data_IF_984589954378
#
_entry.id   IF_984589954378
#
_cell.length_a   1.000
_cell.length_b   1.000
_cell.length_c   1.000
_cell.angle_alpha   90.00
_cell.angle_beta   90.00
_cell.angle_gamma   90.00
#
_symmetry.space_group_name_H-M   'P 1'
#
loop_
_entity.id
_entity.type
_entity.pdbx_description
1 polymer ?
#
# COMPACT_ATOMS: atom_id res chain seq x y z
N UNK A 1 -7.15 -29.90 -7.97
CA UNK A 1 -6.36 -29.23 -8.09
C UNK A 1 -6.95 -27.53 -7.18
N UNK A 2 -6.06 -27.05 -6.59
CA UNK A 2 -6.58 -25.62 -6.14
C UNK A 2 -7.71 -24.74 -6.84
N UNK A 3 -8.82 -24.74 -6.68
CA UNK A 3 -9.71 -23.38 -7.63
C UNK A 3 -9.23 -22.40 -7.92
N UNK A 4 -7.80 -21.53 -7.66
CA UNK A 4 -7.27 -20.65 -8.13
C UNK A 4 -6.89 -20.76 -9.55
N UNK A 5 -6.38 -22.25 -9.78
CA UNK A 5 -5.76 -22.99 -11.26
C UNK A 5 -6.91 -22.78 -11.83
N UNK A 6 -8.11 -23.63 -11.77
CA UNK A 6 -9.36 -23.75 -12.43
C UNK A 6 -9.68 -22.18 -13.51
N UNK A 7 -9.31 -21.16 -12.33
CA UNK A 7 -9.94 -19.47 -12.72
C UNK A 7 -8.85 -19.17 -13.48
N UNK A 8 -7.72 -19.18 -13.08
CA UNK A 8 -6.67 -18.36 -13.54
C UNK A 8 -6.30 -18.45 -14.69
N UNK A 9 -6.14 -19.74 -15.25
CA UNK A 9 -5.69 -20.94 -15.91
C UNK A 9 -4.42 -20.60 -16.34
N UNK A 10 -3.36 -19.74 -15.62
CA UNK A 10 -2.09 -19.60 -15.56
C UNK A 10 -1.22 -19.93 -14.00
N UNK A 11 -0.09 -20.47 -13.73
CA UNK A 11 0.82 -20.60 -12.20
C UNK A 11 0.80 -18.89 -11.94
N UNK A 12 0.85 -18.68 -10.79
CA UNK A 12 1.41 -17.32 -10.02
C UNK A 12 3.08 -17.53 -10.64
N UNK A 13 3.25 -16.55 -11.29
CA UNK A 13 4.68 -16.45 -11.71
C UNK A 13 5.31 -14.57 -11.39
N UNK A 14 6.58 -14.78 -11.20
CA UNK A 14 7.08 -13.49 -10.37
C UNK A 14 6.69 -12.06 -11.66
N UNK A 15 6.15 -12.80 -12.73
CA UNK A 15 5.74 -11.80 -13.59
C UNK A 15 4.59 -11.44 -13.55
N UNK A 16 3.83 -11.67 -12.80
CA UNK A 16 2.58 -11.41 -12.67
C UNK A 16 2.48 -9.81 -11.76
N UNK A 17 2.27 -8.90 -11.91
CA UNK A 17 1.52 -7.24 -11.67
C UNK A 17 1.47 -7.06 -9.89
N UNK A 18 1.52 -6.03 -9.74
CA UNK A 18 1.49 -5.82 -7.83
C UNK A 18 1.81 -6.85 -6.91
N UNK A 19 3.23 -6.93 -7.32
CA UNK A 19 3.49 -7.98 -5.77
C UNK A 19 3.96 -7.16 -5.02
N UNK A 20 4.19 -5.69 -5.03
CA UNK A 20 4.26 -5.03 -3.85
C UNK A 20 3.27 -4.20 -3.16
N UNK A 21 3.18 -4.23 -1.82
CA UNK A 21 2.09 -3.95 -0.77
C UNK A 21 1.76 -2.19 -1.72
N UNK A 22 2.67 -1.38 -2.18
CA UNK A 22 2.89 0.01 -2.44
C UNK A 22 1.84 -0.05 -3.91
N UNK A 23 2.38 -1.39 -4.82
CA UNK A 23 1.63 -1.30 -5.70
C UNK A 23 -0.09 -1.73 -5.88
N UNK A 24 -0.26 -2.87 -4.61
CA UNK A 24 -1.42 -2.86 -4.53
C UNK A 24 -2.46 -2.16 -3.97
N UNK A 25 -1.90 -1.20 -2.80
CA UNK A 25 -2.69 0.22 -2.35
C UNK A 25 -3.00 0.82 -3.87
N UNK A 26 -1.82 1.29 -4.52
CA UNK A 26 -1.87 2.00 -5.47
C UNK A 26 -2.92 2.07 -6.70
N UNK A 27 -3.18 0.91 -6.85
CA UNK A 27 -4.62 -0.04 -7.62
C UNK A 27 -5.50 -0.20 -7.07
N UNK A 28 -5.54 -0.30 -5.75
CA UNK A 28 -7.02 0.12 -4.87
C UNK A 28 -7.43 1.51 -5.02
N UNK A 29 -6.72 2.63 -5.23
CA UNK A 29 -6.61 3.39 -5.16
C UNK A 29 -7.07 4.12 -6.74
N UNK A 30 -6.71 3.36 -7.76
CA UNK A 30 -7.03 3.80 -8.87
C UNK A 30 -8.65 3.26 -9.35
N UNK A 31 -9.06 2.10 -8.95
CA UNK A 31 -9.76 1.56 -9.20
C UNK A 31 -11.07 2.51 -8.63
N UNK A 32 -11.14 2.71 -6.77
CA UNK A 32 -11.91 3.20 -6.15
C UNK A 32 -11.99 4.63 -7.11
N UNK A 33 -11.17 5.83 -7.80
CA UNK A 33 -11.45 6.51 -8.89
C UNK A 33 -12.16 6.53 -9.98
N UNK A 34 -11.62 5.37 -10.88
CA UNK A 34 -12.36 4.58 -11.89
C UNK A 34 -13.96 4.98 -11.62
N UNK A 35 -14.42 3.99 -10.44
CA UNK A 35 -15.59 3.89 -10.08
C UNK A 35 -16.36 5.20 -10.06
N UNK A 36 -15.62 5.91 -9.08
CA UNK A 36 -16.13 7.15 -9.08
C UNK A 36 -16.77 7.98 -9.75
N UNK A 37 -15.94 7.91 -11.05
CA UNK A 37 -15.90 9.01 -12.17
C UNK A 37 -17.18 7.99 -12.72
N UNK A 38 -17.41 6.65 -13.29
CA UNK A 38 -18.20 5.78 -13.71
C UNK A 38 -19.55 6.47 -13.06
N UNK A 39 -19.47 6.72 -11.63
CA UNK A 39 -20.95 6.57 -10.94
C UNK A 39 -20.98 8.48 -10.59
N UNK A 40 -20.52 8.97 -11.39
CA UNK A 40 -20.47 10.81 -11.31
C UNK A 40 -20.29 11.15 -9.81
N UNK A 41 -19.79 10.46 -8.86
CA UNK A 41 -19.42 10.60 -7.75
C UNK A 41 -17.81 11.62 -8.16
N UNK A 42 -18.23 13.16 -6.98
CA UNK A 42 -16.89 13.94 -7.14
C UNK A 42 -15.67 13.41 -6.23
N UNK A 43 -14.54 14.04 -6.81
CA UNK A 43 -13.15 13.41 -6.34
C UNK A 43 -13.71 14.25 -4.74
N UNK A 44 -13.97 15.03 -4.15
CA UNK A 44 -14.26 15.48 -2.81
C UNK A 44 -15.47 14.57 -1.93
N UNK A 45 -16.43 14.36 -3.18
CA UNK A 45 -17.40 12.71 -1.97
C UNK A 45 -16.77 11.66 -2.13
N UNK A 46 -15.54 11.52 -3.03
CA UNK A 46 -14.93 9.86 -2.83
C UNK A 46 -14.02 10.11 -1.49
N UNK A 47 -13.52 11.31 -1.19
CA UNK A 47 -12.65 11.45 -0.09
C UNK A 47 -13.47 11.86 0.91
N UNK A 48 -14.95 12.47 0.98
CA UNK A 48 -15.70 12.31 2.04
C UNK A 48 -16.28 10.73 2.75
N UNK A 49 -16.10 9.83 1.42
CA UNK A 49 -16.45 8.46 1.76
C UNK A 49 -15.21 7.65 2.53
N UNK A 50 -13.94 8.00 1.75
CA UNK A 50 -13.02 7.41 2.34
C UNK A 50 -13.28 7.80 4.16
N UNK A 51 -13.24 9.00 4.24
CA UNK A 51 -12.78 9.70 5.38
C UNK A 51 -14.04 8.96 6.52
N UNK A 52 -15.51 8.73 6.33
CA UNK A 52 -16.77 8.41 6.82
C UNK A 52 -16.62 7.11 7.05
N UNK A 53 -16.68 6.43 6.13
CA UNK A 53 -17.53 4.76 5.81
C UNK A 53 -16.05 4.06 6.21
N UNK A 54 -14.73 4.39 5.84
CA UNK A 54 -13.38 3.10 5.88
C UNK A 54 -12.80 3.74 6.91
N UNK A 55 -13.48 4.41 8.25
CA UNK A 55 -12.40 4.40 9.75
C UNK A 55 -11.32 3.35 10.04
N UNK A 56 -11.43 2.26 9.91
CA UNK A 56 -10.20 0.90 10.05
C UNK A 56 -9.63 1.49 9.24
N UNK A 57 -9.69 1.74 7.48
CA UNK A 57 -8.71 1.78 6.48
C UNK A 57 -7.80 3.14 6.79
N UNK A 58 -8.40 4.13 7.14
CA UNK A 58 -7.75 5.66 7.01
C UNK A 58 -6.74 5.53 8.27
N UNK A 59 -6.98 4.50 9.44
CA UNK A 59 -6.32 4.30 10.63
C UNK A 59 -5.29 3.94 9.98
N UNK A 60 -5.48 2.28 9.32
CA UNK A 60 -4.23 1.89 8.70
C UNK A 60 -3.51 2.82 7.96
N UNK A 61 -4.03 3.59 6.47
CA UNK A 61 -3.35 4.36 6.11
C UNK A 61 -2.16 5.94 6.88
N UNK A 62 -2.85 5.73 8.16
CA UNK A 62 -2.19 6.84 8.66
C UNK A 62 -1.16 6.34 9.40
N UNK A 63 -1.37 5.22 9.88
CA UNK A 63 0.11 4.42 11.00
C UNK A 63 1.32 3.66 10.42
N UNK A 64 0.60 3.13 8.71
CA UNK A 64 1.41 2.17 8.08
C UNK A 64 2.81 3.05 7.20
N UNK A 65 3.81 2.26 7.23
CA UNK A 65 4.73 2.93 6.58
C UNK A 65 5.17 2.03 5.57
N UNK A 66 5.87 2.46 4.54
CA UNK A 66 6.08 1.66 2.69
C UNK A 66 7.80 2.11 3.01
N UNK A 67 8.14 1.13 2.72
CA UNK A 67 10.24 1.03 2.70
C UNK A 67 10.47 1.54 1.15
N UNK A 68 11.25 1.82 0.71
CA UNK A 68 11.84 2.27 -0.74
C UNK A 68 11.61 0.99 -1.63
N UNK A 69 11.45 -0.06 -1.70
CA UNK A 69 11.15 -1.11 -2.45
C UNK A 69 9.48 -1.11 -2.49
N UNK A 70 8.53 -0.17 -1.43
CA UNK A 70 7.31 -0.16 -1.50
C UNK A 70 6.56 -1.57 -0.53
N UNK A 71 7.92 -2.06 0.03
CA UNK A 71 6.93 -2.96 0.98
C UNK A 71 6.41 -2.26 2.70
N UNK A 72 5.48 -2.77 2.81
CA UNK A 72 4.75 -2.47 4.28
C UNK A 72 6.22 -3.02 5.77
N UNK A 73 5.91 -1.75 6.07
CA UNK A 73 7.14 -1.99 6.96
C UNK A 73 6.39 -2.82 8.68
N UNK A 74 6.87 -3.61 9.00
CA UNK A 74 6.27 -4.44 10.43
C UNK A 74 6.17 -3.10 11.23
N UNK A 75 5.31 -3.98 12.37
CA UNK A 75 5.02 -3.00 13.41
C UNK A 75 6.06 -2.08 14.46
N UNK A 76 6.65 -3.77 14.38
CA UNK A 76 7.96 -3.90 15.32
C UNK A 76 9.34 -3.19 14.80
N UNK A 77 9.50 -2.94 14.19
CA UNK A 77 10.63 -1.78 13.25
C UNK A 77 9.99 -0.55 13.48
N UNK A 78 8.65 -0.25 13.47
CA UNK A 78 8.04 1.22 13.44
C UNK A 78 8.15 1.10 14.98
N UNK A 79 7.77 0.16 15.47
CA UNK A 79 7.99 0.55 16.97
C UNK A 79 9.58 0.90 17.57
N UNK A 80 10.21 0.13 16.74
CA UNK A 80 11.77 0.67 17.37
C UNK A 80 12.00 2.14 16.71
N UNK A 81 11.71 2.23 15.42
CA UNK A 81 12.01 3.43 14.87
C UNK A 81 11.66 4.86 15.61
N UNK A 82 10.14 4.42 15.90
CA UNK A 82 9.74 6.01 17.15
C UNK A 82 10.66 5.65 18.61
N UNK A 83 11.79 5.12 19.06
CA UNK A 83 12.23 5.39 20.07
C UNK A 83 13.58 6.39 19.39
N UNK A 84 13.98 6.68 18.14
CA UNK A 84 14.97 7.08 17.81
C UNK A 84 14.61 8.69 17.44
N UNK A 85 15.69 9.72 17.14
CA UNK A 85 15.19 10.98 16.77
C UNK A 85 15.53 10.78 14.59
N UNK A 86 14.86 11.28 14.64
CA UNK A 86 14.34 11.83 13.37
C UNK A 86 15.17 11.23 12.26
N UNK A 87 16.69 11.74 12.21
CA UNK A 87 17.88 11.44 11.52
C UNK A 87 18.58 10.93 12.21
N UNK A 88 17.91 9.46 12.37
CA UNK A 88 18.88 8.54 13.02
C UNK A 88 18.42 7.29 12.56
N UNK A 89 19.17 6.23 11.70
CA UNK A 89 18.33 4.94 11.27
C UNK A 89 18.93 4.04 12.19
N UNK A 90 17.98 2.99 12.17
CA UNK A 90 18.12 1.65 12.76
C UNK A 90 19.05 0.58 11.69
N UNK A 91 20.03 -0.03 12.75
CA UNK A 91 21.04 -1.00 12.66
C UNK A 91 20.21 -2.27 11.57
N UNK A 92 21.10 -2.62 10.61
CA UNK A 92 20.37 -3.52 9.80
C UNK A 92 19.49 -4.47 10.54
N UNK A 93 20.12 -5.32 11.74
CA UNK A 93 19.52 -6.02 12.23
C UNK A 93 18.17 -5.56 12.90
N UNK A 94 17.64 -4.57 13.54
CA UNK A 94 16.79 -3.85 13.79
C UNK A 94 15.62 -3.94 12.64
N UNK A 95 15.91 -3.61 11.61
CA UNK A 95 15.24 -3.60 10.14
C UNK A 95 14.97 -4.88 9.55
N UNK A 96 15.68 -5.87 9.93
CA UNK A 96 15.83 -7.36 8.86
C UNK A 96 14.35 -8.31 9.89
N UNK A 97 13.87 -8.82 8.70
CA UNK A 97 12.89 -9.77 9.09
C UNK A 97 12.56 -10.86 8.49
N UNK A 98 12.65 -12.00 9.34
CA UNK A 98 12.34 -13.21 8.78
C UNK A 98 11.42 -14.13 8.27
N UNK A 99 10.91 -14.54 7.25
CA UNK A 99 9.78 -15.25 6.90
C UNK A 99 9.34 -16.15 7.62
N UNK A 100 8.31 -16.22 8.73
CA UNK A 100 8.24 -17.36 9.50
C UNK A 100 8.39 -19.10 8.55
N UNK A 101 7.31 -19.10 7.18
CA UNK A 101 7.09 -20.04 6.70
C UNK A 101 8.96 -20.93 5.60
N UNK A 102 9.33 -19.44 5.14
CA UNK A 102 9.72 -19.67 3.97
C UNK A 102 11.35 -19.38 4.10
N UNK A 103 11.96 -18.63 5.43
CA UNK A 103 13.04 -18.50 6.04
C UNK A 103 14.13 -17.56 5.01
N UNK A 104 13.14 -16.77 4.35
CA UNK A 104 13.90 -15.52 3.48
C UNK A 104 13.64 -14.35 4.21
N UNK A 105 15.34 -14.01 4.63
CA UNK A 105 15.27 -12.98 5.21
C UNK A 105 14.91 -11.54 4.33
N UNK A 106 14.49 -10.35 4.70
CA UNK A 106 13.48 -9.31 4.67
C UNK A 106 14.45 -7.99 5.62
N UNK A 107 15.39 -7.32 4.48
CA UNK A 107 16.08 -5.52 5.31
C UNK A 107 14.87 -4.76 4.47
N UNK A 108 14.23 -4.09 5.85
CA UNK A 108 13.83 -2.82 5.73
C UNK A 108 14.55 -1.80 5.00
N UNK A 109 14.30 -0.56 3.87
CA UNK A 109 14.98 -0.03 3.12
C UNK A 109 14.60 1.58 3.40
N UNK A 110 15.27 2.28 4.20
CA UNK A 110 14.65 3.83 3.96
C UNK A 110 14.68 4.76 2.73
N UNK A 111 13.82 5.03 2.49
CA UNK A 111 12.72 6.16 3.48
C UNK A 111 11.61 5.12 4.01
N UNK A 112 11.51 5.47 5.41
CA UNK A 112 9.97 4.70 5.86
C UNK A 112 8.87 5.79 5.31
N UNK A 113 7.76 5.92 4.65
CA UNK A 113 7.43 6.61 3.78
C UNK A 113 6.00 6.38 4.42
N UNK A 114 5.06 7.21 4.70
CA UNK A 114 3.55 7.78 4.74
C UNK A 114 2.82 7.57 3.09
N UNK A 115 1.84 7.18 2.73
CA UNK A 115 1.39 7.23 1.51
C UNK A 115 0.05 7.97 1.92
N UNK A 116 -0.39 9.00 1.17
CA UNK A 116 -1.52 9.77 1.27
C UNK A 116 -2.71 9.69 0.51
N UNK A 117 -3.43 8.93 1.33
CA UNK A 117 -4.70 7.86 -0.08
C UNK A 117 -5.34 9.46 -0.51
N UNK A 118 -5.24 10.65 0.06
CA UNK A 118 -6.61 11.54 -0.09
C UNK A 118 -5.86 12.24 -1.32
N UNK A 119 -4.59 12.33 -1.27
CA UNK A 119 -3.78 12.64 -2.13
C UNK A 119 -3.71 11.57 -3.54
N UNK A 120 -3.45 10.50 -3.65
CA UNK A 120 -3.47 9.78 -3.68
C UNK A 120 -4.58 9.21 -5.60
N UNK A 121 -5.73 9.74 -4.08
CA UNK A 121 -7.23 9.58 -4.93
C UNK A 121 -7.62 10.66 -5.85
N UNK A 122 -6.90 12.07 -5.07
CA UNK A 122 -6.89 13.13 -6.22
C UNK A 122 -6.12 13.13 -7.82
N UNK A 123 -4.87 12.97 -7.19
CA UNK A 123 -4.41 12.69 -8.92
C UNK A 123 -4.56 11.59 -9.49
N UNK A 124 -5.00 10.13 -8.96
CA UNK A 124 -6.06 9.25 -9.65
C UNK A 124 -6.86 9.49 -10.34
N UNK A 125 -7.92 9.93 -10.18
CA UNK A 125 -9.50 10.78 -10.64
C UNK A 125 -9.02 11.82 -11.16
N UNK A 126 -7.78 13.26 -11.11
CA UNK A 126 -7.83 14.09 -12.12
C UNK A 126 -7.01 12.96 -13.56
N UNK A 127 -6.67 12.35 -13.26
CA UNK A 127 -5.67 11.39 -14.58
C UNK A 127 -6.65 10.70 -15.26
N UNK A 128 -7.81 9.87 -14.63
CA UNK A 128 -9.10 9.18 -15.58
C UNK A 128 -10.04 10.10 -15.78
N UNK A 129 -10.15 11.01 -15.52
CA UNK A 129 -10.88 12.15 -15.85
C UNK A 129 -10.66 12.81 -16.80
N UNK A 130 -9.61 12.93 -17.30
CA UNK A 130 -8.94 13.56 -18.21
C UNK A 130 -8.71 12.54 -19.43
N UNK A 131 -9.05 11.19 -18.90
CA UNK A 131 -8.99 10.16 -20.34
C UNK A 131 -11.09 9.43 -20.46
N UNK A 132 -11.43 10.41 -20.44
CA UNK A 132 -13.09 9.83 -20.22
C UNK A 132 -13.77 11.28 -21.66
#
# INVERSE_FOLDING_TARGET
MPLWEEVVGEPLGVDKPLRKDEERRAAQVEIDAIVALSLGVTVDELCMIYRTQFPVMRRYDQEDRFDANGRKVPKDVMKLQAKLRESEELPVADRTWVHPQSGVEYVFEYPFRQLDREADMREAYKRFEEMV
#
